data_IF_111216005479
#
_entry.id   IF_111216005479
#
_cell.length_a   1.000
_cell.length_b   1.000
_cell.length_c   1.000
_cell.angle_alpha   90.00
_cell.angle_beta   90.00
_cell.angle_gamma   90.00
#
_symmetry.space_group_name_H-M   'P 1'
#
loop_
_entity.id
_entity.type
_entity.pdbx_description
1 polymer ?
#
# COMPACT_ATOMS: atom_id res chain seq x y z
N UNK A 1 24.08 25.98 19.02
CA UNK A 1 24.47 25.01 17.69
C UNK A 1 23.82 25.54 16.58
N UNK A 2 24.05 25.33 14.98
CA UNK A 2 23.61 25.41 14.33
C UNK A 2 22.76 24.02 14.33
N UNK A 3 21.33 23.69 13.88
CA UNK A 3 20.80 22.69 13.56
C UNK A 3 20.97 22.00 12.58
N UNK A 4 21.66 20.72 12.80
CA UNK A 4 21.59 20.59 10.98
C UNK A 4 20.77 20.39 10.00
N UNK A 5 20.82 20.67 9.11
CA UNK A 5 19.82 21.12 7.88
C UNK A 5 19.23 19.81 8.04
N UNK A 6 17.78 19.59 7.35
CA UNK A 6 16.99 18.74 8.37
C UNK A 6 17.16 17.56 6.26
N UNK A 7 17.76 16.62 6.25
CA UNK A 7 17.88 15.57 5.36
C UNK A 7 16.88 16.11 4.06
N UNK A 8 17.39 16.13 3.23
CA UNK A 8 16.32 16.36 2.10
C UNK A 8 15.57 15.51 1.32
N UNK A 9 14.21 15.17 1.54
CA UNK A 9 13.41 14.44 0.87
C UNK A 9 13.77 14.20 -0.72
N UNK A 10 13.96 12.92 -1.06
CA UNK A 10 14.83 13.17 -2.85
C UNK A 10 13.98 12.19 -3.06
N UNK A 11 13.43 11.94 -4.69
CA UNK A 11 13.17 10.56 -5.54
C UNK A 11 13.00 9.35 -5.10
N UNK A 12 14.88 9.12 -4.14
CA UNK A 12 15.69 8.03 -3.58
C UNK A 12 14.80 7.32 -2.42
N UNK A 13 14.08 8.15 -1.74
CA UNK A 13 13.10 7.77 -0.83
C UNK A 13 11.75 6.96 -1.26
N UNK A 14 11.58 6.98 -2.47
CA UNK A 14 10.47 6.39 -3.17
C UNK A 14 10.67 5.17 -4.38
N UNK A 15 10.85 3.98 -3.41
CA UNK A 15 11.14 2.74 -4.74
C UNK A 15 10.07 2.47 -5.58
N UNK A 16 10.41 2.52 -6.77
CA UNK A 16 9.37 1.95 -7.21
C UNK A 16 8.87 0.83 -7.35
N UNK A 17 7.51 0.32 -6.88
CA UNK A 17 6.69 -0.72 -7.05
C UNK A 17 6.93 -1.56 -7.79
N UNK A 18 7.11 -3.00 -7.84
CA UNK A 18 7.69 -3.74 -9.25
C UNK A 18 6.47 -4.24 -10.27
N UNK A 19 5.43 -3.87 -9.13
CA UNK A 19 4.18 -4.32 -9.61
C UNK A 19 3.37 -3.05 -10.53
N UNK A 20 4.15 -2.14 -10.92
CA UNK A 20 3.75 -1.11 -11.51
C UNK A 20 4.56 -1.19 -13.21
N UNK A 21 5.72 -1.69 -12.99
CA UNK A 21 6.71 -2.24 -14.05
C UNK A 21 5.97 -4.04 -14.83
N UNK A 22 5.15 -3.00 -15.49
CA UNK A 22 4.57 -4.00 -16.32
C UNK A 22 5.19 -4.28 -17.99
N UNK A 23 6.12 -4.25 -18.02
CA UNK A 23 7.36 -4.01 -19.47
C UNK A 23 8.84 -4.33 -19.09
N UNK A 24 8.97 -4.91 -19.99
CA UNK A 24 10.87 -4.84 -20.01
C UNK A 24 11.26 -3.90 -20.58
N UNK A 25 10.76 -3.12 -21.21
CA UNK A 25 11.43 -1.49 -22.02
C UNK A 25 12.12 -0.91 -20.61
N UNK A 26 13.43 -0.35 -21.20
CA UNK A 26 14.18 0.10 -19.88
C UNK A 26 13.46 1.99 -19.87
N UNK A 27 13.00 1.97 -20.62
CA UNK A 27 12.74 3.69 -21.72
C UNK A 27 11.42 4.44 -20.66
N UNK A 28 10.72 2.84 -20.62
CA UNK A 28 9.24 3.35 -20.11
C UNK A 28 9.47 2.92 -18.72
N UNK A 29 10.37 1.77 -18.11
CA UNK A 29 10.17 2.16 -16.60
C UNK A 29 11.13 3.08 -16.20
N UNK A 30 11.96 3.61 -16.79
CA UNK A 30 12.88 5.18 -16.29
C UNK A 30 11.91 6.24 -16.51
N UNK A 31 10.52 6.41 -17.30
CA UNK A 31 9.65 6.79 -17.25
C UNK A 31 8.24 6.66 -16.05
N UNK A 32 8.32 5.76 -15.82
CA UNK A 32 7.69 5.27 -14.86
C UNK A 32 7.76 5.77 -13.41
N UNK A 33 9.56 5.57 -13.06
CA UNK A 33 10.16 5.86 -12.20
C UNK A 33 10.12 7.34 -11.84
N UNK A 34 9.66 8.10 -12.35
CA UNK A 34 9.32 9.75 -12.64
C UNK A 34 8.73 9.99 -11.63
N UNK A 35 7.70 9.34 -11.18
CA UNK A 35 6.36 9.26 -10.64
C UNK A 35 7.23 9.66 -8.60
N UNK A 36 8.61 9.36 -8.51
CA UNK A 36 9.06 9.33 -7.04
C UNK A 36 9.46 10.75 -7.32
N UNK A 37 9.63 11.78 -8.14
CA UNK A 37 9.93 12.81 -7.99
C UNK A 37 8.77 13.92 -7.70
N UNK A 38 7.43 13.37 -8.12
CA UNK A 38 6.33 14.13 -7.22
C UNK A 38 6.25 13.71 -6.00
N UNK A 39 6.65 12.31 -5.78
CA UNK A 39 6.24 11.63 -4.36
C UNK A 39 6.93 12.53 -3.27
N UNK A 40 8.37 12.79 -3.74
CA UNK A 40 9.10 13.78 -2.95
C UNK A 40 9.01 15.16 -2.79
N UNK A 41 8.78 15.88 -3.81
CA UNK A 41 7.61 17.47 -3.80
C UNK A 41 6.85 17.37 -3.09
N UNK A 42 5.99 16.41 -2.97
CA UNK A 42 4.70 16.06 -2.00
C UNK A 42 5.25 15.89 -0.58
N UNK A 43 5.96 15.03 -0.07
CA UNK A 43 6.42 14.26 0.96
C UNK A 43 7.06 15.67 1.78
N UNK A 44 7.82 16.36 0.74
CA UNK A 44 8.63 17.68 1.47
C UNK A 44 7.65 18.75 1.87
N UNK A 45 6.44 18.92 1.16
CA UNK A 45 5.17 20.05 1.78
C UNK A 45 4.46 19.52 2.92
N UNK A 46 4.23 17.85 2.63
CA UNK A 46 3.68 17.30 3.77
C UNK A 46 4.56 17.08 5.24
N UNK A 47 5.56 17.24 5.11
CA UNK A 47 6.68 17.44 6.22
C UNK A 47 6.60 18.85 6.78
N UNK A 48 6.70 19.99 6.27
CA UNK A 48 5.96 21.46 6.43
C UNK A 48 4.91 21.53 7.09
N UNK A 49 4.13 20.86 6.74
CA UNK A 49 2.58 20.74 7.11
C UNK A 49 2.31 20.65 8.82
N UNK A 50 3.18 19.34 8.67
CA UNK A 50 3.47 18.52 9.84
C UNK A 50 4.44 19.68 11.05
N UNK A 51 5.42 19.86 10.52
CA UNK A 51 6.19 21.26 11.55
C UNK A 51 5.86 21.97 11.72
N UNK A 52 4.68 22.83 10.81
CA UNK A 52 4.05 24.15 11.29
C UNK A 52 2.73 23.53 12.24
N UNK A 53 1.86 22.32 11.79
CA UNK A 53 1.01 21.92 12.54
C UNK A 53 1.22 21.61 14.36
N UNK A 54 2.26 21.06 14.18
CA UNK A 54 2.80 20.23 15.32
C UNK A 54 3.40 21.29 16.36
N UNK A 55 3.81 22.76 15.80
CA UNK A 55 4.64 23.35 16.66
C UNK A 55 3.73 23.94 17.76
N UNK A 56 4.29 23.97 19.07
CA UNK A 56 3.19 24.33 20.43
C UNK A 56 2.17 23.11 20.76
N UNK A 57 1.66 22.29 19.71
CA UNK A 57 0.47 21.59 20.00
C UNK A 57 0.83 20.44 20.89
N UNK A 58 0.49 20.19 21.97
CA UNK A 58 0.60 19.34 22.99
C UNK A 58 -0.02 18.52 23.44
N UNK A 59 -1.64 18.82 22.92
CA UNK A 59 -2.85 17.53 23.08
C UNK A 59 -2.53 16.80 22.34
N UNK A 60 -2.73 15.10 22.64
CA UNK A 60 -2.59 14.53 21.68
C UNK A 60 -3.82 14.21 20.82
N UNK A 61 -5.09 14.55 21.16
CA UNK A 61 -5.73 14.78 20.02
C UNK A 61 -5.77 15.66 18.92
N UNK A 62 -5.61 16.73 19.63
CA UNK A 62 -4.79 18.23 18.48
C UNK A 62 -3.68 17.37 17.49
N UNK A 63 -2.55 16.71 18.10
CA UNK A 63 -1.78 16.03 17.45
C UNK A 63 -2.05 14.93 16.26
N UNK A 64 -3.35 14.41 16.74
CA UNK A 64 -3.82 12.93 15.80
C UNK A 64 -4.87 13.70 14.64
N UNK A 65 -5.06 14.99 14.99
CA UNK A 65 -5.60 15.22 13.86
C UNK A 65 -4.66 16.31 12.90
N UNK A 66 -3.56 16.70 13.32
CA UNK A 66 -3.02 17.39 12.57
C UNK A 66 -2.37 16.29 11.36
N UNK A 67 -1.95 15.21 12.02
CA UNK A 67 -1.38 13.78 11.13
C UNK A 67 -2.63 13.60 10.03
N UNK A 68 -3.96 13.15 11.13
CA UNK A 68 -4.93 12.97 10.37
C UNK A 68 -5.37 13.64 8.94
N UNK A 69 -4.48 14.78 9.45
CA UNK A 69 -5.25 16.24 8.42
C UNK A 69 -4.04 15.92 7.33
N UNK A 70 -3.04 16.14 7.44
CA UNK A 70 -1.51 15.79 5.94
C UNK A 70 -2.05 13.98 5.50
N UNK A 71 -2.44 13.47 6.38
CA UNK A 71 -2.48 11.93 5.90
C UNK A 71 -3.84 12.47 4.23
N UNK A 72 -4.79 12.83 4.71
CA UNK A 72 -6.37 13.23 3.96
C UNK A 72 -5.24 14.30 2.50
N UNK A 73 -4.43 15.14 3.34
CA UNK A 73 -3.68 16.38 2.05
C UNK A 73 -3.32 14.73 1.17
N UNK A 74 -2.38 14.04 1.57
CA UNK A 74 -2.37 13.17 0.68
C UNK A 74 -2.76 12.01 -0.53
N UNK A 75 -4.51 11.91 0.36
CA UNK A 75 -5.62 11.67 -0.64
C UNK A 75 -5.46 12.68 -1.43
N UNK A 76 -5.71 14.40 -1.26
CA UNK A 76 -6.19 14.87 -2.36
C UNK A 76 -5.55 14.91 -3.74
N UNK A 77 -4.27 15.18 -3.28
CA UNK A 77 -2.67 15.55 -3.78
C UNK A 77 -3.06 13.89 -4.85
N UNK A 78 -3.09 12.76 -4.77
CA UNK A 78 -3.53 11.57 -5.22
C UNK A 78 -4.62 11.79 -6.32
N UNK A 79 -5.37 11.90 -5.62
CA UNK A 79 -6.84 12.33 -6.81
C UNK A 79 -6.43 13.35 -8.26
N UNK A 80 -5.97 14.97 -7.40
CA UNK A 80 -5.44 15.46 -8.18
C UNK A 80 -4.47 15.50 -9.31
N UNK A 81 -3.39 14.67 -8.81
CA UNK A 81 -2.54 13.59 -10.12
C UNK A 81 -3.33 13.10 -10.96
N UNK A 82 -4.30 12.17 -10.59
CA UNK A 82 -5.17 11.39 -11.28
C UNK A 82 -5.76 12.37 -12.35
N UNK A 83 -6.67 13.64 -11.74
CA UNK A 83 -7.40 14.38 -12.72
C UNK A 83 -6.36 15.06 -13.52
N UNK A 84 -5.45 15.39 -13.51
CA UNK A 84 -4.58 16.02 -14.40
C UNK A 84 -3.97 15.13 -15.36
N UNK A 85 -4.01 13.90 -15.13
CA UNK A 85 -3.83 13.31 -15.90
C UNK A 85 -4.18 12.81 -17.08
N UNK A 86 -3.70 13.35 -18.77
CA UNK A 86 -4.32 13.78 -19.98
C UNK A 86 -4.83 12.01 -20.65
N UNK A 87 -4.32 11.09 -19.78
CA UNK A 87 -5.51 9.99 -20.59
C UNK A 87 -5.49 9.19 -19.27
N UNK A 88 -6.91 8.53 -19.69
CA UNK A 88 -7.74 7.84 -18.66
C UNK A 88 -6.67 6.08 -18.79
N UNK A 89 -6.47 6.00 -17.66
CA UNK A 89 -4.94 4.45 -17.83
C UNK A 89 -6.20 3.54 -17.49
N UNK A 90 -6.37 3.33 -18.77
CA UNK A 90 -6.90 1.98 -18.68
C UNK A 90 -8.10 1.38 -19.22
N UNK A 91 -8.62 0.19 -18.85
CA UNK A 91 -9.63 -0.54 -18.94
C UNK A 91 -11.03 0.24 -18.52
N UNK A 92 -11.17 1.37 -17.66
CA UNK A 92 -11.96 2.11 -16.92
C UNK A 92 -12.06 3.59 -17.66
N UNK A 93 -13.43 3.59 -17.62
CA UNK A 93 -13.88 4.23 -18.70
C UNK A 93 -13.84 5.90 -18.08
N UNK A 94 -14.86 6.65 -18.43
CA UNK A 94 -14.92 8.15 -17.54
C UNK A 94 -14.39 8.54 -16.18
N UNK A 95 -14.74 7.55 -15.49
CA UNK A 95 -15.05 7.58 -14.03
C UNK A 95 -13.82 7.10 -13.13
N UNK A 96 -12.78 6.93 -13.80
CA UNK A 96 -11.78 6.08 -13.38
C UNK A 96 -11.03 6.93 -12.35
N UNK A 97 -10.96 8.14 -12.56
CA UNK A 97 -10.44 9.07 -11.65
C UNK A 97 -11.26 9.49 -10.14
N UNK A 98 -12.50 8.72 -10.13
CA UNK A 98 -13.57 9.11 -9.38
C UNK A 98 -13.12 8.00 -8.40
N UNK A 99 -12.43 6.91 -8.68
CA UNK A 99 -11.96 5.36 -7.74
C UNK A 99 -10.70 6.50 -7.07
N UNK A 100 -10.20 7.26 -6.97
CA UNK A 100 -9.45 7.76 -5.67
C UNK A 100 -10.12 8.45 -4.86
N UNK A 101 -11.21 8.93 -4.90
CA UNK A 101 -12.00 9.37 -4.08
C UNK A 101 -13.21 8.28 -3.61
N UNK A 102 -13.53 7.40 -4.59
CA UNK A 102 -14.75 6.15 -3.96
C UNK A 102 -13.90 5.51 -2.35
N UNK A 103 -14.75 5.21 -1.32
CA UNK A 103 -13.97 4.91 -0.30
C UNK A 103 -14.30 3.35 -0.40
N UNK A 104 -13.25 2.75 0.56
CA UNK A 104 -13.42 1.17 0.81
C UNK A 104 -15.17 1.29 1.70
N UNK A 105 -15.32 -0.19 1.60
CA UNK A 105 -16.64 -0.28 2.60
C UNK A 105 -17.02 -1.92 2.48
N UNK A 106 -17.77 -1.98 3.72
CA UNK A 106 -17.71 -3.69 3.51
C UNK A 106 -19.09 -3.88 2.09
N UNK A 107 -20.04 -3.18 1.48
CA UNK A 107 -20.40 -3.29 0.60
C UNK A 107 -19.31 -3.42 -0.79
N UNK A 108 -18.37 -2.76 -0.32
CA UNK A 108 -17.73 -2.50 -1.59
C UNK A 108 -16.07 -2.87 -1.12
N UNK A 109 -15.75 -3.99 -0.50
CA UNK A 109 -14.15 -4.22 -0.25
C UNK A 109 -13.11 -4.22 -1.55
N UNK A 110 -11.79 -3.53 -0.97
CA UNK A 110 -10.90 -3.92 -1.52
C UNK A 110 -10.63 -5.47 -2.55
N UNK A 111 -10.76 -5.42 -3.37
CA UNK A 111 -10.19 -7.01 -3.76
C UNK A 111 -8.85 -7.12 -4.55
N UNK A 112 -8.12 -7.96 -4.19
CA UNK A 112 -6.66 -7.56 -5.67
C UNK A 112 -6.46 -9.08 -5.15
N UNK A 113 -6.28 -9.60 -6.44
CA UNK A 113 -5.60 -10.94 -6.91
C UNK A 113 -4.48 -11.02 -6.08
N UNK A 114 -3.79 -12.05 -6.08
CA UNK A 114 -2.22 -12.09 -6.24
C UNK A 114 -1.95 -13.75 -6.64
N UNK A 115 -0.60 -13.92 -6.72
CA UNK A 115 0.16 -15.28 -7.46
C UNK A 115 0.13 -15.14 -8.98
N UNK A 116 0.20 -16.17 -10.07
CA UNK A 116 -0.07 -16.32 -10.88
C UNK A 116 -1.10 -15.06 -11.70
N UNK A 117 -0.55 -14.57 -12.39
CA UNK A 117 -1.24 -13.56 -13.10
C UNK A 117 -0.55 -13.39 -14.59
N UNK A 118 -0.44 -13.89 -15.37
CA UNK A 118 0.02 -13.94 -16.82
C UNK A 118 -0.33 -13.04 -17.42
N UNK A 119 -1.61 -11.85 -17.52
CA UNK A 119 -1.68 -11.18 -18.54
C UNK A 119 -0.63 -9.54 -17.26
N UNK A 120 0.23 -10.30 -16.53
CA UNK A 120 1.24 -9.16 -15.85
C UNK A 120 2.58 -9.40 -16.90
N UNK A 121 2.33 -10.55 -17.50
CA UNK A 121 3.43 -10.89 -18.40
C UNK A 121 3.85 -10.03 -19.66
N UNK A 122 4.78 -9.24 -20.60
CA UNK A 122 4.56 -8.87 -21.74
C UNK A 122 4.56 -9.24 -22.99
N UNK A 123 3.80 -8.97 -23.49
CA UNK A 123 3.35 -9.65 -25.31
C UNK A 123 2.43 -10.91 -24.72
N UNK A 124 1.34 -10.95 -23.75
CA UNK A 124 0.36 -11.91 -23.43
C UNK A 124 -0.58 -12.09 -24.31
N UNK A 125 -1.52 -12.91 -24.87
CA UNK A 125 -2.16 -12.97 -25.27
C UNK A 125 -4.06 -13.61 -24.71
N UNK A 126 -4.61 -13.08 -24.87
CA UNK A 126 -6.15 -14.17 -24.29
C UNK A 126 -6.41 -15.69 -25.33
N UNK A 127 -6.55 -16.48 -24.66
CA UNK A 127 -7.14 -17.72 -25.21
C UNK A 127 -8.65 -17.99 -24.95
N UNK A 128 -9.33 -17.92 -26.39
CA UNK A 128 -10.85 -17.73 -25.47
C UNK A 128 -11.08 -19.58 -24.73
N UNK A 129 -10.27 -20.02 -25.46
CA UNK A 129 -10.63 -21.30 -25.54
C UNK A 129 -10.28 -22.01 -23.80
N UNK A 130 -9.45 -21.89 -23.71
CA UNK A 130 -8.97 -21.82 -22.20
C UNK A 130 -9.42 -21.25 -21.24
N UNK A 131 -9.52 -19.56 -21.61
CA UNK A 131 -10.00 -18.97 -20.40
C UNK A 131 -9.02 -18.30 -20.23
N UNK A 132 -7.65 -18.55 -20.42
CA UNK A 132 -6.38 -17.92 -19.64
C UNK A 132 -5.53 -16.91 -20.85
N UNK A 133 -4.44 -16.54 -20.14
CA UNK A 133 -3.30 -15.47 -20.94
C UNK A 133 -2.13 -16.94 -21.52
N UNK A 134 -1.85 -16.79 -22.89
CA UNK A 134 -0.70 -17.98 -22.99
C UNK A 134 0.18 -16.50 -23.38
N UNK A 135 1.38 -17.46 -23.35
CA UNK A 135 2.91 -17.01 -23.58
C UNK A 135 2.99 -15.52 -22.77
N UNK A 136 4.20 -14.69 -23.52
CA UNK A 136 4.52 -13.87 -23.12
C UNK A 136 5.71 -13.67 -22.36
N UNK A 137 6.27 -12.48 -21.85
CA UNK A 137 7.88 -12.73 -21.39
C UNK A 137 7.77 -11.97 -19.71
N UNK A 138 8.42 -12.72 -18.55
CA UNK A 138 8.06 -12.27 -17.40
C UNK A 138 8.64 -10.66 -17.44
N UNK A 139 7.84 -10.05 -16.18
CA UNK A 139 8.29 -8.73 -15.69
C UNK A 139 7.98 -9.00 -14.86
N UNK A 140 8.63 -7.35 -14.36
CA UNK A 140 8.64 -7.19 -12.72
C UNK A 140 7.59 -7.32 -12.12
N UNK A 141 6.25 -6.83 -12.58
CA UNK A 141 5.31 -7.45 -11.89
C UNK A 141 4.57 -8.64 -12.13
N UNK A 142 5.16 -9.59 -12.77
CA UNK A 142 4.56 -10.84 -12.91
C UNK A 142 5.53 -11.78 -12.06
N UNK A 143 6.73 -11.55 -11.73
CA UNK A 143 7.79 -12.39 -10.86
C UNK A 143 7.15 -11.76 -9.37
N UNK A 144 6.94 -10.50 -9.14
CA UNK A 144 6.75 -9.95 -7.82
C UNK A 144 5.30 -10.56 -7.16
N UNK A 145 4.30 -10.49 -8.27
CA UNK A 145 2.76 -10.85 -7.87
C UNK A 145 3.26 -12.68 -7.81
N UNK A 146 3.78 -13.52 -8.28
CA UNK A 146 3.86 -14.84 -7.87
C UNK A 146 4.93 -14.63 -6.90
N UNK A 147 5.85 -14.42 -6.29
CA UNK A 147 6.39 -14.50 -5.08
C UNK A 147 5.37 -14.15 -4.17
N UNK A 148 4.71 -13.51 -3.81
CA UNK A 148 3.92 -12.89 -3.10
C UNK A 148 2.45 -13.52 -3.25
N UNK A 149 2.14 -14.48 -3.99
CA UNK A 149 1.31 -15.45 -3.94
C UNK A 149 2.05 -16.38 -3.48
N UNK A 150 3.28 -16.70 -3.66
CA UNK A 150 3.79 -18.38 -2.80
C UNK A 150 4.08 -17.92 -1.13
N UNK A 151 4.18 -16.59 -0.74
CA UNK A 151 3.57 -15.93 0.03
C UNK A 151 2.67 -16.13 1.14
N UNK A 152 1.61 -15.66 0.29
CA UNK A 152 0.14 -15.48 0.95
C UNK A 152 -0.14 -17.53 0.83
N UNK A 153 0.02 -18.22 -0.13
CA UNK A 153 -0.18 -19.81 0.02
C UNK A 153 0.52 -20.74 1.31
N UNK A 154 1.34 -20.04 1.56
CA UNK A 154 2.03 -20.69 2.20
C UNK A 154 1.79 -20.60 3.87
N UNK A 155 0.84 -19.14 4.16
CA UNK A 155 0.00 -18.78 5.20
C UNK A 155 -0.96 -19.32 5.62
N UNK A 156 -1.50 -20.10 4.49
CA UNK A 156 -2.49 -21.36 4.72
C UNK A 156 -1.82 -22.53 5.19
N UNK A 157 -0.99 -23.04 5.33
CA UNK A 157 -0.59 -23.77 5.70
C UNK A 157 -0.10 -24.21 7.20
N UNK A 158 -0.55 -22.89 7.77
CA UNK A 158 -0.52 -22.64 9.50
C UNK A 158 -1.59 -22.72 10.03
N UNK A 159 -3.04 -22.62 8.96
CA UNK A 159 -4.19 -22.71 9.21
C UNK A 159 -4.62 -23.56 8.01
N UNK A 160 -4.88 -24.96 8.30
CA UNK A 160 -5.17 -25.82 7.49
C UNK A 160 -6.73 -25.80 7.75
N UNK A 161 -7.42 -26.09 6.68
CA UNK A 161 -8.89 -26.47 6.19
C UNK A 161 -9.61 -24.96 6.47
N UNK A 162 -8.96 -24.27 6.60
CA UNK A 162 -9.55 -22.43 6.33
C UNK A 162 -9.34 -22.21 4.91
N UNK A 163 -9.96 -21.34 4.14
CA UNK A 163 -10.38 -20.61 3.00
C UNK A 163 -9.64 -18.86 3.13
N UNK A 164 -10.04 -18.57 4.81
CA UNK A 164 -9.64 -17.16 4.70
C UNK A 164 -8.77 -17.16 5.78
N UNK A 165 -7.29 -16.33 5.81
CA UNK A 165 -6.47 -16.14 6.29
C UNK A 165 -7.18 -14.71 6.77
N UNK A 166 -7.02 -14.04 8.13
CA UNK A 166 -7.02 -12.63 8.63
C UNK A 166 -5.79 -12.24 9.06
N UNK A 167 -5.03 -11.35 8.70
CA UNK A 167 -4.15 -10.50 9.54
C UNK A 167 -4.56 -9.86 11.14
N UNK A 168 -3.98 -10.83 11.80
CA UNK A 168 -4.24 -9.78 13.41
C UNK A 168 -3.06 -8.52 13.53
N UNK A 169 -4.21 -7.16 14.06
CA UNK A 169 -3.57 -6.30 13.91
C UNK A 169 -3.84 -5.81 15.69
N UNK A 170 -2.59 -5.70 16.30
CA UNK A 170 -2.47 -5.47 17.50
C UNK A 170 -2.21 -3.87 17.37
N UNK A 171 -3.54 -3.34 18.60
CA UNK A 171 -3.33 -2.33 18.35
C UNK A 171 -2.11 -1.19 19.63
N UNK A 172 -2.18 -0.27 19.47
CA UNK A 172 -1.16 0.60 20.74
C UNK A 172 -1.71 0.11 22.02
N UNK A 173 -3.01 0.05 22.47
CA UNK A 173 -3.56 -0.22 23.68
C UNK A 173 -3.66 -2.08 24.22
N UNK A 174 -3.16 -2.67 23.26
CA UNK A 174 -3.16 -3.99 23.20
C UNK A 174 -4.48 -4.59 22.64
N UNK A 175 -5.73 -4.20 22.06
CA UNK A 175 -7.07 -4.21 21.21
C UNK A 175 -6.44 -5.26 20.22
N UNK A 176 -6.41 -5.99 20.10
CA UNK A 176 -6.58 -7.00 18.41
C UNK A 176 -7.69 -6.84 17.61
N UNK A 177 -7.83 -6.26 16.73
CA UNK A 177 -8.76 -6.38 15.39
C UNK A 177 -8.44 -7.15 14.37
N UNK A 178 -9.11 -7.21 13.10
CA UNK A 178 -9.07 -8.18 11.99
C UNK A 178 -8.41 -7.24 11.53
N UNK A 179 -7.13 -7.43 10.31
CA UNK A 179 -6.82 -6.59 9.20
C UNK A 179 -7.08 -6.97 8.22
N UNK A 180 -6.39 -6.81 7.11
CA UNK A 180 -6.91 -7.63 5.55
C UNK A 180 -6.64 -9.35 6.26
N UNK A 181 -7.50 -9.63 4.44
CA UNK A 181 -7.37 -10.97 4.97
C UNK A 181 -7.00 -11.53 3.61
N UNK A 182 -6.40 -12.74 3.27
CA UNK A 182 -6.19 -13.70 2.29
C UNK A 182 -7.58 -14.75 2.03
N UNK A 183 -7.41 -14.81 0.55
CA UNK A 183 -8.53 -15.96 0.50
C UNK A 183 -8.15 -16.92 -0.52
N UNK A 184 -8.86 -18.05 -0.22
CA UNK A 184 -8.33 -19.36 -1.23
C UNK A 184 -9.88 -19.91 -1.52
N UNK A 185 -9.79 -21.00 -2.67
CA UNK A 185 -10.22 -21.73 -2.92
C UNK A 185 -11.97 -21.43 -2.89
N UNK A 186 -13.07 -21.55 -2.08
CA UNK A 186 -14.44 -21.06 -2.44
C UNK A 186 -14.11 -19.53 -1.73
N UNK A 187 -13.82 -18.70 -1.01
CA UNK A 187 -13.58 -17.92 -0.78
C UNK A 187 -13.36 -16.76 -1.65
N UNK A 188 -11.66 -17.21 -2.08
CA UNK A 188 -11.22 -16.80 -3.42
C UNK A 188 -12.28 -17.01 -4.69
N UNK A 189 -13.04 -17.51 -5.22
CA UNK A 189 -13.57 -17.94 -6.49
C UNK A 189 -15.44 -16.72 -6.15
N UNK A 190 -16.07 -16.72 -5.03
CA UNK A 190 -16.69 -16.02 -4.16
C UNK A 190 -16.08 -14.62 -4.32
N UNK A 191 -15.23 -13.85 -4.57
CA UNK A 191 -14.24 -12.77 -4.50
C UNK A 191 -14.10 -12.38 -5.78
N UNK A 192 -14.08 -13.33 -7.03
CA UNK A 192 -13.72 -13.44 -8.36
C UNK A 192 -14.92 -13.19 -9.11
N UNK A 193 -16.03 -13.78 -8.65
CA UNK A 193 -17.43 -13.40 -9.51
C UNK A 193 -18.07 -12.34 -8.68
N UNK A 194 -17.50 -12.12 -7.73
CA UNK A 194 -18.31 -10.47 -6.83
C UNK A 194 -16.97 -9.05 -7.78
N UNK A 195 -15.97 -9.49 -8.12
CA UNK A 195 -14.75 -8.36 -8.82
C UNK A 195 -16.00 -8.35 -10.09
N UNK A 196 -16.31 -9.57 -10.93
CA UNK A 196 -16.97 -9.87 -12.18
C UNK A 196 -17.91 -9.08 -12.49
N UNK A 197 -19.29 -9.15 -11.39
CA UNK A 197 -20.29 -8.07 -11.55
C UNK A 197 -20.21 -6.85 -11.05
N UNK A 198 -19.48 -6.67 -10.54
CA UNK A 198 -18.27 -5.51 -10.24
C UNK A 198 -18.65 -4.66 -11.66
N UNK A 199 -17.75 -4.93 -12.04
CA UNK A 199 -16.98 -4.55 -13.36
C UNK A 199 -17.52 -4.51 -14.77
N UNK A 200 -18.78 -5.48 -14.31
CA UNK A 200 -20.06 -5.98 -15.10
C UNK A 200 -21.38 -4.67 -15.05
N UNK A 201 -21.66 -4.43 -14.31
CA UNK A 201 -22.46 -3.44 -13.52
C UNK A 201 -21.78 -1.96 -13.82
N UNK A 202 -20.81 -2.13 -13.83
CA UNK A 202 -20.44 -0.32 -14.54
C UNK A 202 -20.14 -0.15 -16.01
N UNK A 203 -20.32 -1.18 -16.67
CA UNK A 203 -20.16 -1.39 -18.72
C UNK A 203 -18.76 -1.52 -18.66
N UNK A 204 -18.01 -2.55 -17.70
CA UNK A 204 -16.96 -2.47 -18.01
C UNK A 204 -16.69 -4.26 -18.58
N UNK A 205 -15.55 -4.15 -19.74
CA UNK A 205 -16.07 -5.80 -20.19
C UNK A 205 -15.31 -6.67 -18.89
N UNK A 206 -15.91 -7.95 -18.95
CA UNK A 206 -15.47 -8.65 -18.20
C UNK A 206 -14.55 -10.12 -19.49
N UNK A 207 -14.79 -9.90 -20.42
CA UNK A 207 -14.56 -11.25 -21.28
C UNK A 207 -13.10 -11.77 -20.61
N UNK A 208 -12.30 -11.10 -20.54
CA UNK A 208 -10.62 -11.49 -20.20
C UNK A 208 -10.20 -11.21 -18.82
N UNK A 209 -11.39 -11.87 -18.12
CA UNK A 209 -11.26 -12.32 -16.38
C UNK A 209 -10.86 -13.35 -16.16
N UNK A 210 -9.91 -13.86 -15.66
CA UNK A 210 -9.81 -15.46 -14.97
C UNK A 210 -10.83 -15.68 -13.70
N UNK A 211 -11.53 -16.40 -13.12
CA UNK A 211 -12.09 -16.62 -12.22
C UNK A 211 -11.93 -18.13 -11.77
N UNK A 212 -11.35 -19.13 -12.73
CA UNK A 212 -11.25 -20.38 -12.19
C UNK A 212 -9.55 -20.71 -11.74
N UNK A 213 -9.60 -21.85 -11.87
CA UNK A 213 -8.40 -22.33 -10.95
C UNK A 213 -7.87 -22.53 -9.72
N UNK A 214 -6.75 -22.22 -9.78
CA UNK A 214 -5.82 -21.83 -7.96
C UNK A 214 -5.88 -20.52 -7.70
N UNK A 215 -6.81 -19.60 -7.55
CA UNK A 215 -6.88 -18.15 -7.24
C UNK A 215 -6.89 -17.86 -5.80
N UNK A 216 -5.77 -16.62 -5.20
CA UNK A 216 -5.67 -16.42 -4.22
C UNK A 216 -5.86 -14.86 -4.28
N UNK A 217 -6.95 -13.98 -3.68
CA UNK A 217 -6.85 -13.00 -2.99
C UNK A 217 -6.61 -12.27 -1.90
N UNK A 218 -6.16 -10.90 -1.99
CA UNK A 218 -6.67 -10.29 -0.75
C UNK A 218 -7.69 -9.62 -0.68
N UNK A 219 -8.39 -9.38 0.18
CA UNK A 219 -9.56 -8.36 0.77
C UNK A 219 -9.64 -7.45 1.94
N UNK A 220 -9.66 -6.65 1.76
CA UNK A 220 -9.61 -5.47 2.75
C UNK A 220 -10.40 -5.88 4.03
N UNK A 221 -9.80 -5.34 5.32
CA UNK A 221 -10.51 -5.46 7.01
C UNK A 221 -12.17 -4.81 6.53
N UNK A 222 -12.78 -5.36 7.72
CA UNK A 222 -14.22 -4.92 7.98
C UNK A 222 -14.19 -3.00 7.95
N UNK A 223 -14.94 -2.58 7.17
CA UNK A 223 -15.00 -1.08 7.38
C UNK A 223 -15.16 -0.55 9.08
N UNK A 224 -15.36 -1.18 10.24
CA UNK A 224 -15.43 -0.38 11.17
C UNK A 224 -13.89 -0.78 11.97
N UNK A 225 -13.67 -1.84 11.60
CA UNK A 225 -11.98 -2.21 12.10
C UNK A 225 -11.48 -1.63 11.19
N UNK A 226 -11.21 -0.68 9.76
CA UNK A 226 -10.46 -0.16 8.97
C UNK A 226 -10.33 1.75 9.88
N UNK A 227 -11.23 1.54 10.31
CA UNK A 227 -11.86 3.32 11.08
C UNK A 227 -10.65 3.13 12.13
N UNK A 228 -11.06 1.88 13.08
CA UNK A 228 -10.05 1.65 14.21
C UNK A 228 -8.41 1.68 14.17
N UNK A 229 -8.28 0.72 12.89
CA UNK A 229 -6.76 0.48 12.57
C UNK A 229 -6.20 1.61 12.02
N UNK A 230 -6.89 2.80 11.03
CA UNK A 230 -6.88 4.10 10.73
C UNK A 230 -6.14 5.20 11.69
N UNK A 231 -7.28 5.20 12.80
CA UNK A 231 -7.01 6.07 14.00
C UNK A 231 -5.81 5.44 15.01
N UNK A 232 -5.69 4.17 15.53
CA UNK A 232 -4.90 3.57 15.94
C UNK A 232 -3.27 4.68 15.60
N UNK A 233 -2.87 4.34 13.74
CA UNK A 233 -1.82 4.66 13.18
C UNK A 233 -1.43 6.37 13.37
N UNK A 234 -2.64 7.05 13.83
CA UNK A 234 -2.29 8.44 13.85
C UNK A 234 -1.72 8.30 15.37
N UNK A 235 -2.62 7.94 16.46
CA UNK A 235 -2.60 8.48 17.92
C UNK A 235 -0.61 7.80 17.54
N UNK A 236 -0.74 6.70 17.02
CA UNK A 236 1.30 6.24 17.47
C UNK A 236 1.97 7.15 16.42
N UNK A 237 1.39 7.70 15.99
CA UNK A 237 2.47 8.99 15.36
C UNK A 237 2.65 10.37 15.83
N UNK A 238 1.67 10.24 16.45
CA UNK A 238 0.69 11.90 17.27
C UNK A 238 1.80 11.83 18.81
N UNK A 239 2.09 10.25 19.42
CA UNK A 239 2.46 10.59 20.73
C UNK A 239 3.83 11.06 20.78
N UNK A 240 4.32 11.38 22.19
CA UNK A 240 5.43 12.02 21.95
C UNK A 240 6.24 10.33 22.63
N UNK A 241 7.20 10.51 22.16
CA UNK A 241 8.14 9.47 21.89
C UNK A 241 9.41 9.82 22.99
N UNK A 242 9.39 8.79 24.15
CA UNK A 242 11.01 8.96 25.11
C UNK A 242 12.26 9.11 24.37
N UNK A 243 12.73 8.24 23.37
CA UNK A 243 13.88 8.25 22.56
C UNK A 243 13.25 7.94 20.85
N UNK A 244 14.64 8.21 20.39
CA UNK A 244 14.71 7.73 18.57
C UNK A 244 13.99 6.48 18.29
N UNK A 245 14.82 5.46 19.29
CA UNK A 245 13.96 3.83 19.41
C UNK A 245 12.72 4.06 19.43
N UNK A 246 11.89 4.24 20.26
CA UNK A 246 10.17 4.75 20.54
C UNK A 246 9.72 5.09 19.55
N UNK A 247 10.22 6.41 18.78
CA UNK A 247 9.88 7.38 17.50
C UNK A 247 9.68 6.70 16.14
N UNK A 248 11.09 5.44 16.12
CA UNK A 248 11.51 4.19 15.02
C UNK A 248 10.17 3.23 15.27
N UNK A 249 9.77 2.75 16.65
CA UNK A 249 8.80 1.89 16.90
C UNK A 249 7.43 2.22 16.01
N UNK A 250 7.21 3.35 16.73
CA UNK A 250 5.63 3.78 16.10
C UNK A 250 5.51 4.16 14.60
N UNK A 251 6.63 4.41 14.22
CA UNK A 251 6.23 4.55 12.98
C UNK A 251 6.41 3.33 12.05
N UNK A 252 7.15 2.29 12.52
CA UNK A 252 6.76 1.31 11.86
C UNK A 252 5.57 0.57 12.21
N UNK A 253 5.38 0.44 13.23
CA UNK A 253 4.05 0.08 13.52
C UNK A 253 2.90 0.70 12.60
N UNK A 254 3.19 2.35 12.55
CA UNK A 254 1.48 2.57 11.87
C UNK A 254 2.08 2.45 10.04
N UNK A 255 3.59 2.76 10.12
CA UNK A 255 3.80 1.29 8.26
C UNK A 255 2.62 0.84 8.39
N UNK A 256 2.44 -0.43 8.92
CA UNK A 256 1.63 -1.62 9.25
C UNK A 256 0.08 -1.11 9.19
N UNK A 257 0.13 -0.76 10.03
CA UNK A 257 -1.60 0.17 10.36
C UNK A 257 -2.31 0.34 9.04
N UNK A 258 -0.99 1.08 8.36
CA UNK A 258 -1.91 2.28 7.15
C UNK A 258 -2.15 1.63 6.04
N UNK A 259 -1.55 -0.08 5.77
CA UNK A 259 -1.39 -0.57 4.83
C UNK A 259 -2.91 -1.37 5.15
N UNK A 260 -2.88 -2.18 6.30
CA UNK A 260 -3.83 -2.75 6.74
C UNK A 260 -5.59 -2.14 6.72
N UNK A 261 -5.47 -0.85 6.47
CA UNK A 261 -6.40 -0.16 6.28
C UNK A 261 -6.43 0.65 5.45
N UNK A 262 -6.65 0.72 4.06
CA UNK A 262 -6.88 1.08 2.95
C UNK A 262 -8.11 2.37 2.72
N UNK A 263 -8.27 3.45 2.77
CA UNK A 263 -9.25 3.96 2.87
C UNK A 263 -10.09 4.45 1.56
N UNK A 264 -9.20 4.19 0.25
CA UNK A 264 -9.44 4.39 -1.01
C UNK A 264 -9.34 3.49 -1.80
N UNK A 265 -10.07 3.26 -2.79
CA UNK A 265 -10.05 2.38 -3.95
C UNK A 265 -9.14 2.17 -4.84
N UNK A 266 -8.44 3.69 -4.92
CA UNK A 266 -7.22 3.79 -5.89
C UNK A 266 -5.98 4.65 -5.41
N UNK A 267 -4.88 4.53 -5.42
CA UNK A 267 -3.97 5.66 -4.92
C UNK A 267 -3.19 4.91 -3.23
N UNK A 268 -3.76 4.18 -2.74
CA UNK A 268 -3.55 4.00 -1.18
C UNK A 268 -2.30 3.76 -0.81
N UNK A 269 -1.52 2.93 -2.28
CA UNK A 269 0.14 2.59 -2.01
C UNK A 269 0.90 3.98 -2.31
N UNK A 270 0.84 4.95 -3.24
CA UNK A 270 1.39 6.32 -3.12
C UNK A 270 1.42 7.08 -2.40
N UNK A 271 -0.55 7.26 -1.95
CA UNK A 271 -0.68 7.88 -0.63
C UNK A 271 0.20 7.54 0.45
N UNK A 272 -0.21 6.75 1.00
CA UNK A 272 0.72 6.02 2.16
C UNK A 272 2.28 6.27 2.36
N UNK A 273 2.84 5.68 1.10
CA UNK A 273 4.36 6.12 1.04
C UNK A 273 5.04 7.32 1.12
N UNK A 274 3.92 8.31 0.72
CA UNK A 274 4.00 10.06 0.64
C UNK A 274 3.70 10.32 1.64
N UNK A 275 2.77 9.84 2.84
CA UNK A 275 2.90 10.22 4.09
C UNK A 275 3.60 9.78 5.01
N UNK A 276 4.24 8.37 4.78
CA UNK A 276 5.44 7.74 6.35
C UNK A 276 6.28 8.43 5.64
N UNK A 277 7.07 8.72 4.13
CA UNK A 277 8.43 9.48 4.17
C UNK A 277 8.41 10.52 5.05
N UNK A 278 7.24 11.47 5.01
CA UNK A 278 6.96 12.77 5.90
C UNK A 278 6.89 12.84 7.62
N UNK A 279 5.91 11.99 7.63
CA UNK A 279 6.19 11.58 8.93
C UNK A 279 7.23 10.85 9.25
N UNK A 280 7.51 10.46 8.67
CA UNK A 280 9.09 9.50 9.58
C UNK A 280 10.58 10.47 9.96
N UNK A 281 10.30 11.40 8.27
CA UNK A 281 11.26 12.47 8.37
C UNK A 281 11.39 13.68 9.36
N UNK A 282 9.94 13.97 9.69
CA UNK A 282 9.23 14.62 10.72
C UNK A 282 9.48 14.03 12.33
N UNK A 283 9.41 12.94 12.84
CA UNK A 283 9.39 11.75 14.01
C UNK A 283 11.19 11.53 14.14
N UNK A 284 11.79 10.83 13.44
CA UNK A 284 13.11 10.42 13.39
C UNK A 284 14.09 11.60 12.95
N UNK A 285 13.85 12.70 12.86
CA UNK A 285 14.70 14.02 12.35
C UNK A 285 15.94 12.88 11.17
N UNK A 286 15.76 11.80 10.84
CA UNK A 286 15.98 11.52 9.60
C UNK A 286 15.19 11.26 8.21
N UNK A 287 15.89 10.53 7.29
CA UNK A 287 14.81 10.35 6.28
C UNK A 287 14.27 8.29 6.51
N UNK A 288 13.61 7.65 6.34
CA UNK A 288 12.85 6.54 6.73
C UNK A 288 13.52 6.09 5.76
N UNK A 289 13.75 4.74 5.57
CA UNK A 289 13.88 3.32 4.32
C UNK A 289 12.53 2.57 4.28
N UNK A 290 11.68 3.36 2.71
CA UNK A 290 10.72 2.27 2.52
C UNK A 290 10.79 0.63 1.90
N UNK A 291 10.38 -0.17 2.21
CA UNK A 291 10.22 -1.87 1.21
C UNK A 291 9.97 -1.19 0.01
N UNK A 292 10.65 -1.97 -1.11
CA UNK A 292 9.99 -2.34 -2.64
C UNK A 292 8.69 -3.19 -2.05
N UNK A 293 7.88 -3.00 -2.81
CA UNK A 293 6.92 -3.48 -2.75
C UNK A 293 6.19 -3.82 -1.32
N UNK A 294 6.21 -2.94 -0.40
CA UNK A 294 5.87 -2.38 1.26
C UNK A 294 4.18 -2.65 1.37
N UNK A 295 2.92 -2.38 0.38
CA UNK A 295 1.95 -2.53 0.49
C UNK A 295 1.52 -3.90 0.86
N UNK A 296 2.16 -4.90 -0.81
CA UNK A 296 2.11 -6.48 -0.59
C UNK A 296 2.42 -7.21 0.27
N UNK A 297 4.25 -6.61 0.93
CA UNK A 297 4.20 -7.28 2.01
C UNK A 297 3.56 -7.04 3.25
N UNK A 298 2.87 -6.03 3.50
CA UNK A 298 2.36 -5.80 4.56
C UNK A 298 0.23 -6.77 4.41
N UNK A 299 0.08 -6.70 3.14
CA UNK A 299 -0.96 -7.88 2.77
C UNK A 299 -0.92 -9.28 3.12
N UNK A 300 0.17 -9.93 3.07
CA UNK A 300 0.21 -11.03 3.06
C UNK A 300 0.96 -11.59 4.42
N UNK A 301 2.02 -10.82 4.94
CA UNK A 301 2.62 -11.09 6.00
C UNK A 301 2.27 -10.58 7.64
N UNK A 302 2.04 -11.48 8.73
CA UNK A 302 1.98 -10.66 9.99
C UNK A 302 2.61 -9.63 10.32
N UNK A 303 2.17 -9.29 11.09
CA UNK A 303 2.69 -7.87 12.06
C UNK A 303 4.15 -7.84 12.19
N UNK A 304 4.27 -8.67 13.46
CA UNK A 304 5.84 -8.86 13.57
C UNK A 304 6.52 -8.99 12.41
N UNK A 305 6.04 -9.88 11.86
CA UNK A 305 7.59 -9.90 10.73
C UNK A 305 7.50 -8.96 10.07
N UNK A 306 6.59 -8.13 9.82
CA UNK A 306 6.32 -7.02 8.84
C UNK A 306 7.37 -5.67 9.39
N UNK A 307 7.18 -5.23 10.59
CA UNK A 307 8.12 -4.55 11.22
C UNK A 307 9.50 -5.22 11.61
N UNK A 308 9.68 -6.47 11.96
CA UNK A 308 11.13 -6.90 11.90
C UNK A 308 12.14 -6.16 11.01
N UNK A 309 11.16 -6.44 9.05
CA UNK A 309 11.52 -6.51 8.13
C UNK A 309 11.99 -5.07 7.56
N UNK A 310 11.12 -4.43 7.58
CA UNK A 310 11.08 -3.02 8.10
C UNK A 310 11.94 -2.12 9.13
N UNK A 311 11.91 -3.04 10.28
CA UNK A 311 13.20 -2.33 11.13
C UNK A 311 14.76 -2.76 10.42
N UNK A 312 14.76 -4.06 10.20
CA UNK A 312 16.06 -4.50 9.66
C UNK A 312 16.72 -3.47 8.24
N UNK A 313 15.67 -3.23 7.68
CA UNK A 313 15.84 -2.08 6.45
C UNK A 313 16.73 -0.83 7.00
N UNK A 314 15.96 -0.35 8.28
CA UNK A 314 16.83 0.90 8.52
C UNK A 314 17.88 0.82 9.09
N UNK A 315 18.07 -0.17 9.84
CA UNK A 315 19.36 -0.41 10.79
C UNK A 315 20.28 -0.70 9.47
N UNK A 316 20.31 -1.19 8.49
CA UNK A 316 21.10 -1.35 6.92
C UNK A 316 21.14 0.04 6.66
N UNK A 317 20.54 0.75 6.80
CA UNK A 317 21.03 2.09 6.00
C UNK A 317 21.55 2.78 6.87
N UNK A 318 21.86 3.00 8.21
CA UNK A 318 22.32 3.56 9.05
C UNK A 318 24.19 3.39 9.20
N UNK A 319 24.39 2.08 8.53
CA UNK A 319 25.92 1.50 8.83
C UNK A 319 26.22 1.96 7.30
N UNK A 320 25.40 2.57 5.96
CA UNK A 320 26.11 2.72 4.59
C UNK A 320 26.26 4.60 5.03
N UNK A 321 25.63 5.36 6.28
CA UNK A 321 25.69 6.82 6.11
C UNK A 321 27.01 6.90 6.59
N UNK A 322 27.37 6.25 7.75
CA UNK A 322 28.92 5.99 8.57
C UNK A 322 29.74 5.94 7.96
N UNK A 323 30.08 5.04 6.46
CA UNK A 323 30.57 4.66 6.01
C UNK A 323 31.42 5.58 4.74
#
# INVERSE_FOLDING_TARGET
MPHPTPASITAECFPTPALILRTNDPTAQRSLRKFAYQQAEVATSLHQALDDGLRGTRDIDDRTTVFSKVFEAAEDWRYRIAEASPQPVGRYGSTWTERFRTPVTDDNPNLFRLGEHERLREGTRWDPTTRTYLRGTETPASRTMRQFGTQAFARFSQTPDTDVVRNRVTMHDGEVVHGMQLLRGNAAHRAATEMVARIAARGGDTSRIITDGHLIYVASAPEADCGKIFHNAMILLARDHASAASALTAWLQAAYLLYQAPRRKRGSDATVRTFLIAAGAYLLDRLPVLLHDIDLRAYVTPQDQFVTELRSAQDGADIHAEA
#
